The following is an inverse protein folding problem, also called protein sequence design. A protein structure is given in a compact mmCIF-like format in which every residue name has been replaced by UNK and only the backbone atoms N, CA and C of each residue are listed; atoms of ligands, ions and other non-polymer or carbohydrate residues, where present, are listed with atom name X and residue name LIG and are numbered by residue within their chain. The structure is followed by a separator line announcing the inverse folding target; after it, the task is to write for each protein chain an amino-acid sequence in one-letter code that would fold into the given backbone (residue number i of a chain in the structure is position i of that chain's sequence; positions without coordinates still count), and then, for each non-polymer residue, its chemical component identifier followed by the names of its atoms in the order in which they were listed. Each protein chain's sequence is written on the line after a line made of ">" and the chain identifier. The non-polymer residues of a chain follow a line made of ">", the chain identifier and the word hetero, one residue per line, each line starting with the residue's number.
data_IF_852899180851
#
_entry.id   IF_852899180851
#
_cell.length_a   1.000
_cell.length_b   1.000
_cell.length_c   1.000
_cell.angle_alpha   90.00
_cell.angle_beta   90.00
_cell.angle_gamma   90.00
#
_symmetry.space_group_name_H-M   'P 1'
#
loop_
_entity.id
_entity.type
_entity.pdbx_description
1 polymer ?
#
# COMPACT_ATOMS: atom_id res chain seq x y z
N UNK A 1 -15.32 53.32 -12.96
CA UNK A 1 -15.15 52.78 -11.54
C UNK A 1 -15.55 51.23 -11.76
N UNK A 2 -14.45 50.42 -12.04
CA UNK A 2 -13.63 49.76 -10.90
C UNK A 2 -14.36 49.39 -9.80
N UNK A 3 -13.81 48.05 -9.09
CA UNK A 3 -13.24 46.86 -9.71
C UNK A 3 -14.00 45.82 -8.76
N UNK A 4 -13.58 44.10 -8.90
CA UNK A 4 -14.02 42.59 -8.42
C UNK A 4 -13.65 42.12 -9.47
N UNK A 5 -11.87 41.90 -10.14
CA UNK A 5 -11.03 41.65 -9.58
C UNK A 5 -10.93 39.64 -9.73
N UNK A 6 -11.02 38.81 -10.53
CA UNK A 6 -10.26 37.72 -10.74
C UNK A 6 -10.22 36.56 -9.85
N UNK A 7 -11.33 35.88 -9.91
CA UNK A 7 -10.78 34.26 -8.97
C UNK A 7 -10.37 33.06 -10.26
N UNK A 8 -8.74 33.05 -10.48
CA UNK A 8 -8.47 32.06 -11.26
C UNK A 8 -8.42 31.12 -10.74
N UNK A 9 -8.84 29.83 -11.51
CA UNK A 9 -9.01 28.66 -11.60
C UNK A 9 -8.01 28.31 -11.08
N UNK A 10 -7.45 27.62 -10.06
CA UNK A 10 -6.02 27.28 -9.26
C UNK A 10 -6.63 25.46 -9.84
N UNK A 11 -5.30 25.46 -11.34
CA UNK A 11 -5.15 24.35 -11.78
C UNK A 11 -3.45 24.18 -10.87
N UNK A 12 -3.98 23.03 -10.14
CA UNK A 12 -2.91 21.54 -9.78
C UNK A 12 -2.02 21.22 -10.62
N UNK A 13 -0.94 21.08 -9.97
CA UNK A 13 0.43 21.12 -11.16
C UNK A 13 0.60 19.70 -11.78
N UNK A 14 -0.29 19.01 -12.07
CA UNK A 14 -0.40 17.13 -12.30
C UNK A 14 -1.54 16.66 -12.57
N UNK A 15 -1.46 16.41 -14.13
CA UNK A 15 -2.53 15.44 -15.13
C UNK A 15 -3.27 14.56 -14.10
N UNK A 16 -4.61 14.77 -14.23
CA UNK A 16 -5.99 13.43 -13.52
C UNK A 16 -5.31 12.31 -14.53
N UNK A 17 -5.93 11.49 -13.81
CA UNK A 17 -5.58 9.84 -14.73
C UNK A 17 -6.14 10.45 -15.93
N UNK A 18 -7.51 10.86 -15.56
CA UNK A 18 -8.37 10.56 -16.81
C UNK A 18 -7.10 11.10 -18.33
N UNK A 19 -6.74 12.10 -18.47
CA UNK A 19 -5.34 12.65 -19.25
C UNK A 19 -4.46 11.61 -19.80
N UNK A 20 -4.30 10.91 -18.70
CA UNK A 20 -3.59 9.15 -19.14
C UNK A 20 -3.80 8.60 -19.85
N UNK A 21 -5.46 8.42 -19.98
CA UNK A 21 -6.07 7.09 -20.59
C UNK A 21 -6.34 7.50 -22.20
N UNK A 22 -6.34 8.83 -22.72
CA UNK A 22 -6.64 9.14 -23.49
C UNK A 22 -5.35 9.22 -24.70
N UNK A 23 -4.36 9.71 -24.01
CA UNK A 23 -3.25 9.82 -24.86
C UNK A 23 -2.05 8.44 -25.15
N UNK A 24 -2.18 7.88 -24.08
CA UNK A 24 -1.02 6.60 -23.94
C UNK A 24 -1.33 5.57 -23.95
N UNK A 25 -3.11 4.95 -24.09
CA UNK A 25 -3.90 3.76 -23.96
C UNK A 25 -3.45 2.97 -25.37
N UNK A 26 -3.58 4.35 -26.26
CA UNK A 26 -3.51 3.51 -28.00
C UNK A 26 -1.86 2.52 -28.16
N UNK A 27 -0.61 2.96 -27.47
CA UNK A 27 0.67 2.51 -27.83
C UNK A 27 0.59 0.80 -27.16
N UNK A 28 0.34 1.16 -25.65
CA UNK A 28 0.66 -0.05 -24.58
C UNK A 28 0.15 -1.32 -24.39
N UNK A 29 -1.10 -1.10 -25.12
CA UNK A 29 -2.47 -1.91 -24.93
C UNK A 29 -2.10 -2.98 -25.98
N UNK A 30 -1.08 -3.05 -27.01
CA UNK A 30 -0.52 -3.68 -27.88
C UNK A 30 0.27 -4.88 -27.83
N UNK A 31 0.94 -4.33 -26.85
CA UNK A 31 2.48 -5.29 -26.38
C UNK A 31 2.02 -6.38 -25.05
N UNK A 32 0.67 -6.11 -24.91
CA UNK A 32 0.18 -7.43 -23.18
C UNK A 32 -0.31 -8.65 -24.28
N UNK A 33 0.66 -9.62 -23.56
CA UNK A 33 -0.06 -11.28 -23.58
C UNK A 33 -1.44 -10.93 -23.36
N UNK A 34 -2.59 -11.82 -24.32
CA UNK A 34 -3.93 -11.50 -24.02
C UNK A 34 -4.43 -11.81 -22.58
N UNK A 35 -3.89 -12.93 -22.07
CA UNK A 35 -4.40 -13.18 -20.34
C UNK A 35 -3.75 -12.35 -19.57
N UNK A 36 -2.52 -10.99 -19.71
CA UNK A 36 -2.57 -10.05 -18.98
C UNK A 36 -3.40 -8.71 -19.03
N UNK A 37 -3.99 -8.54 -20.45
CA UNK A 37 -4.83 -7.61 -21.39
C UNK A 37 -6.24 -7.68 -20.54
N UNK A 38 -6.90 -8.90 -20.18
CA UNK A 38 -8.14 -9.25 -19.42
C UNK A 38 -8.05 -9.46 -18.15
N UNK A 39 -6.99 -9.79 -17.60
CA UNK A 39 -6.69 -9.50 -16.50
C UNK A 39 -6.91 -7.67 -15.78
N UNK A 40 -5.89 -7.01 -16.79
CA UNK A 40 -5.42 -5.37 -16.37
C UNK A 40 -6.92 -4.75 -16.74
N UNK A 41 -7.82 -5.36 -18.01
CA UNK A 41 -9.38 -4.43 -18.12
C UNK A 41 -10.12 -4.60 -16.54
N UNK A 42 -9.96 -5.68 -16.38
CA UNK A 42 -10.63 -6.03 -15.02
C UNK A 42 -10.19 -5.53 -13.93
N UNK A 43 -8.77 -5.27 -13.60
CA UNK A 43 -8.13 -4.14 -12.49
C UNK A 43 -9.04 -2.92 -12.55
N UNK A 44 -9.13 -2.57 -13.79
CA UNK A 44 -9.70 -0.74 -14.02
C UNK A 44 -11.16 -0.84 -13.66
N UNK A 45 -11.61 -2.16 -13.79
CA UNK A 45 -13.23 -2.34 -13.17
C UNK A 45 -13.27 -2.12 -11.50
N UNK A 46 -12.43 -2.74 -11.18
CA UNK A 46 -11.96 -3.09 -9.87
C UNK A 46 -12.00 -1.62 -9.25
N UNK A 47 -10.97 -1.38 -9.89
CA UNK A 47 -10.38 0.58 -9.36
C UNK A 47 -11.41 1.38 -9.54
N UNK A 48 -12.31 1.11 -10.90
CA UNK A 48 -13.78 2.08 -11.11
C UNK A 48 -14.88 1.98 -9.69
N UNK A 49 -14.99 0.69 -9.81
CA UNK A 49 -15.54 0.69 -8.02
C UNK A 49 -15.17 0.51 -6.81
N UNK A 50 -13.33 0.81 -6.67
CA UNK A 50 -13.09 1.06 -5.34
C UNK A 50 -13.83 2.45 -5.29
N UNK A 51 -13.34 3.70 -6.44
CA UNK A 51 -13.78 5.39 -6.44
C UNK A 51 -14.76 5.54 -6.23
N UNK A 52 -15.77 4.11 -6.51
CA UNK A 52 -17.62 4.56 -6.13
C UNK A 52 -17.61 4.60 -4.48
N UNK A 53 -16.83 3.67 -4.01
CA UNK A 53 -16.94 3.31 -2.82
C UNK A 53 -16.33 4.16 -1.62
N UNK A 54 -15.22 5.09 -2.08
CA UNK A 54 -14.07 5.48 -1.40
C UNK A 54 -13.59 6.94 -2.34
N UNK A 55 -15.08 7.77 -2.09
CA UNK A 55 -15.06 9.19 -2.47
C UNK A 55 -13.70 9.83 -1.96
N UNK A 56 -13.43 10.83 -2.85
CA UNK A 56 -12.71 12.01 -2.57
C UNK A 56 -11.11 11.79 -2.52
N UNK A 57 -10.47 10.77 -2.55
CA UNK A 57 -8.92 9.51 -2.16
C UNK A 57 -8.64 9.33 -3.00
N UNK A 58 -9.00 9.13 -4.76
CA UNK A 58 -8.09 8.69 -6.20
C UNK A 58 -6.85 8.30 -6.27
N UNK A 59 -6.28 9.47 -5.26
CA UNK A 59 -4.38 8.69 -4.75
C UNK A 59 -4.36 7.33 -4.02
N UNK A 60 -5.25 7.42 -2.64
CA UNK A 60 -5.15 6.19 -2.17
C UNK A 60 -5.46 5.11 -2.95
N UNK A 61 -6.55 5.18 -3.52
CA UNK A 61 -7.06 4.46 -4.65
C UNK A 61 -5.87 3.65 -5.54
N UNK A 62 -5.38 4.40 -6.17
CA UNK A 62 -4.20 4.30 -6.89
C UNK A 62 -2.93 3.34 -6.37
N UNK A 63 -2.79 3.99 -4.65
CA UNK A 63 -1.75 3.61 -3.95
C UNK A 63 -1.79 2.06 -3.72
N UNK A 64 -2.98 1.83 -3.27
CA UNK A 64 -3.33 0.72 -3.09
C UNK A 64 -3.53 -0.29 -4.10
N UNK A 65 -3.90 -0.04 -5.43
CA UNK A 65 -3.61 -0.93 -6.10
C UNK A 65 -2.28 -1.25 -6.68
N UNK A 66 -1.36 -0.25 -7.24
CA UNK A 66 -0.26 -0.27 -7.12
C UNK A 66 0.45 -1.22 -5.88
N UNK A 67 0.19 -1.35 -5.07
CA UNK A 67 0.81 -1.74 -3.59
C UNK A 67 0.18 -3.49 -4.17
N UNK A 68 -1.20 -3.51 -4.10
CA UNK A 68 -1.60 -4.98 -4.64
C UNK A 68 -0.51 -6.03 -5.25
N UNK A 69 -0.44 -4.89 -6.78
CA UNK A 69 0.36 -5.43 -8.07
C UNK A 69 1.68 -5.32 -7.96
N UNK A 70 2.54 -4.98 -6.87
CA UNK A 70 3.80 -4.74 -6.14
C UNK A 70 4.08 -5.59 -5.17
N UNK A 71 3.11 -6.54 -4.34
CA UNK A 71 2.52 -7.72 -3.45
C UNK A 71 3.11 -7.06 -2.44
N UNK A 72 3.00 -5.77 -2.18
CA UNK A 72 3.42 -4.64 -0.69
C UNK A 72 2.38 -4.97 0.07
N UNK A 73 2.89 -4.88 1.55
CA UNK A 73 1.94 -4.12 2.42
C UNK A 73 1.98 -3.05 2.79
N UNK A 74 0.42 -2.47 3.19
CA UNK A 74 0.74 -0.84 3.71
C UNK A 74 0.03 -0.75 5.03
N UNK A 75 1.13 0.62 5.41
CA UNK A 75 0.41 0.87 6.82
C UNK A 75 0.04 2.38 6.56
N UNK A 76 -1.50 2.45 7.34
CA UNK A 76 -2.36 3.36 7.16
C UNK A 76 -1.91 3.95 8.60
N UNK A 77 -2.07 5.33 8.40
CA UNK A 77 -1.56 6.23 9.96
C UNK A 77 -3.41 6.92 10.36
N UNK A 78 -3.83 6.43 11.51
CA UNK A 78 -4.94 6.61 11.70
C UNK A 78 -5.80 7.48 11.87
N UNK A 79 -6.75 8.25 11.25
CA UNK A 79 -7.83 9.01 11.48
C UNK A 79 -9.15 8.40 11.62
N UNK A 80 -9.91 8.26 12.46
CA UNK A 80 -10.66 7.64 12.95
C UNK A 80 -11.82 7.45 12.36
N UNK A 81 -12.67 6.84 11.58
CA UNK A 81 -14.08 6.96 10.76
C UNK A 81 -13.42 7.25 9.17
N UNK A 82 -12.78 7.44 8.40
CA UNK A 82 -11.86 7.48 7.33
C UNK A 82 -12.35 6.83 6.32
N UNK A 83 -12.98 5.72 7.00
CA UNK A 83 -13.40 4.54 5.67
C UNK A 83 -11.86 3.09 5.01
N UNK A 84 -11.28 3.16 6.14
CA UNK A 84 -10.00 2.32 5.72
C UNK A 84 -10.29 0.99 6.05
N UNK A 85 -11.11 0.49 6.48
CA UNK A 85 -11.59 -0.95 7.16
C UNK A 85 -12.62 -1.09 5.89
N UNK A 86 -13.57 -0.24 5.15
CA UNK A 86 -13.81 0.19 4.20
C UNK A 86 -13.69 -0.22 2.54
N UNK A 87 -12.00 0.31 2.78
CA UNK A 87 -11.09 0.38 1.73
C UNK A 87 -10.96 -1.45 0.96
N UNK A 88 -10.25 -1.56 2.46
CA UNK A 88 -9.92 -3.10 2.70
C UNK A 88 -10.67 -4.40 2.04
N UNK A 89 -12.40 -4.07 3.10
CA UNK A 89 -13.25 -4.96 2.32
C UNK A 89 -13.67 -5.31 1.11
N UNK A 90 -13.65 -3.71 0.29
CA UNK A 90 -13.96 -3.55 -1.17
C UNK A 90 -12.83 -3.95 -1.94
N UNK A 91 -11.90 -4.11 -1.06
CA UNK A 91 -10.60 -5.00 -2.55
C UNK A 91 -10.41 -6.19 -2.19
N UNK A 92 -10.95 -7.05 -1.14
CA UNK A 92 -11.22 -8.33 -0.54
C UNK A 92 -12.56 -8.87 -1.73
N UNK A 93 -13.54 -8.06 -1.57
CA UNK A 93 -14.82 -8.41 -2.35
C UNK A 93 -14.63 -8.84 -3.86
N UNK A 94 -14.35 -7.63 -4.18
CA UNK A 94 -13.81 -6.94 -5.83
C UNK A 94 -13.09 -7.89 -6.36
N UNK A 95 -11.73 -8.55 -5.61
CA UNK A 95 -10.38 -9.67 -6.56
C UNK A 95 -11.21 -10.80 -5.50
N UNK A 96 -11.98 -10.93 -5.23
CA UNK A 96 -12.16 -12.53 -4.20
C UNK A 96 -11.41 -13.21 -3.41
N UNK A 97 -10.67 -12.18 -2.62
CA UNK A 97 -9.51 -12.61 -2.11
C UNK A 97 -10.29 -13.30 -0.21
N UNK A 98 -9.79 -14.08 0.01
CA UNK A 98 -9.68 -14.53 1.68
C UNK A 98 -9.21 -13.97 1.91
N UNK A 99 -10.04 -13.23 2.82
CA UNK A 99 -10.01 -12.06 3.98
C UNK A 99 -9.86 -12.75 5.40
N UNK A 100 -9.65 -11.91 6.10
CA UNK A 100 -9.36 -12.03 7.73
C UNK A 100 -9.20 -10.21 8.35
N UNK A 101 -9.86 -9.83 9.70
CA UNK A 101 -9.34 -8.60 10.43
C UNK A 101 -9.12 -9.17 11.51
N UNK A 102 -8.07 -8.57 12.32
CA UNK A 102 -7.67 -8.85 13.48
C UNK A 102 -7.54 -7.35 14.14
N UNK A 103 -8.35 -6.95 15.46
CA UNK A 103 -7.87 -5.95 15.91
C UNK A 103 -6.85 -6.38 16.82
N UNK A 104 -5.68 -5.43 16.73
CA UNK A 104 -4.28 -5.56 17.77
C UNK A 104 -4.76 -5.09 19.08
N UNK A 105 -4.82 -5.70 20.39
CA UNK A 105 -5.06 -5.26 21.56
C UNK A 105 -3.84 -5.56 22.57
N UNK A 106 -3.80 -4.70 23.81
CA UNK A 106 -2.20 -5.49 24.53
C UNK A 106 -1.93 -6.72 25.06
N UNK A 107 -3.45 -7.42 25.08
CA UNK A 107 -3.74 -9.03 25.43
C UNK A 107 -3.42 -9.93 24.13
N UNK A 108 -3.81 -9.45 22.87
CA UNK A 108 -3.77 -9.86 21.44
C UNK A 108 -2.35 -10.85 21.50
N UNK A 109 -2.10 -12.26 21.74
CA UNK A 109 -0.79 -13.19 21.54
C UNK A 109 -0.31 -13.76 20.21
N UNK A 110 1.10 -14.21 20.10
CA UNK A 110 1.11 -14.21 19.00
C UNK A 110 0.26 -15.50 18.33
N UNK A 111 0.22 -16.44 19.22
CA UNK A 111 -0.62 -17.54 18.86
C UNK A 111 -1.76 -17.51 18.63
N UNK A 112 -2.35 -16.33 18.93
CA UNK A 112 -3.83 -15.58 18.26
C UNK A 112 -3.81 -15.27 16.59
N UNK A 113 -2.48 -14.88 16.03
CA UNK A 113 -2.22 -14.48 14.92
C UNK A 113 -1.41 -15.30 14.43
N UNK A 114 -0.99 -16.15 14.63
CA UNK A 114 -0.19 -17.32 13.42
C UNK A 114 -1.37 -18.82 13.37
N UNK A 115 -1.96 -19.08 14.71
CA UNK A 115 -2.32 -20.34 14.87
C UNK A 115 -1.80 -21.25 15.82
N UNK A 116 -2.00 -22.59 16.15
CA UNK A 116 -1.13 -22.88 17.07
C UNK A 116 -2.05 -24.53 17.07
N UNK A 117 -1.31 -25.40 17.46
CA UNK A 117 -1.52 -26.62 17.56
C UNK A 117 -2.90 -27.15 18.68
N UNK A 118 -3.62 -28.06 18.68
CA UNK A 118 -5.08 -28.30 19.54
C UNK A 118 -4.79 -29.95 19.60
N UNK A 119 -4.81 -29.80 20.45
CA UNK A 119 -4.52 -31.33 21.39
C UNK A 119 -5.82 -32.20 21.03
N UNK A 120 -6.09 -33.05 20.07
CA UNK A 120 -7.53 -34.10 19.65
C UNK A 120 -7.82 -35.30 20.67
N UNK A 121 -8.48 -34.88 21.56
CA UNK A 121 -8.52 -36.53 22.64
C UNK A 121 -9.11 -37.68 21.86
N UNK A 122 -10.02 -37.36 20.67
CA UNK A 122 -10.13 -38.75 20.34
C UNK A 122 -9.06 -39.85 19.38
N UNK A 123 -8.24 -38.41 18.87
CA UNK A 123 -7.35 -39.46 17.56
C UNK A 123 -5.92 -39.43 18.67
N UNK A 124 -5.68 -38.84 20.01
CA UNK A 124 -4.28 -38.60 20.56
C UNK A 124 -3.44 -38.12 19.84
N UNK A 125 -4.20 -36.75 19.05
CA UNK A 125 -2.93 -36.41 18.05
C UNK A 125 -2.83 -35.08 18.18
N UNK A 126 -2.09 -33.79 18.36
CA UNK A 126 -2.01 -32.26 17.97
C UNK A 126 -2.49 -32.25 16.48
N UNK A 127 -3.16 -31.14 16.34
CA UNK A 127 -3.44 -30.77 15.13
C UNK A 127 -3.35 -29.44 14.80
N UNK A 128 -2.83 -28.84 13.83
CA UNK A 128 -2.49 -27.70 13.67
C UNK A 128 -3.94 -26.77 12.78
N UNK A 129 -4.08 -25.80 13.95
CA UNK A 129 -5.32 -24.78 13.80
C UNK A 129 -4.76 -22.76 13.32
N UNK A 130 -4.75 -23.20 11.91
CA UNK A 130 -4.14 -21.75 11.42
C UNK A 130 -5.27 -20.65 12.26
N UNK A 131 -3.96 -19.81 11.96
CA UNK A 131 -4.84 -18.36 12.63
C UNK A 131 -5.02 -17.66 11.66
N UNK A 132 -5.44 -16.45 12.14
CA UNK A 132 -5.98 -15.51 10.58
C UNK A 132 -5.22 -15.01 10.03
N UNK A 133 -3.70 -15.14 9.66
CA UNK A 133 -2.72 -14.72 8.55
C UNK A 133 -3.09 -15.73 7.53
N UNK A 134 -3.76 -17.02 7.75
CA UNK A 134 -3.90 -17.96 5.96
C UNK A 134 -4.80 -17.50 5.59
N UNK A 135 -4.71 -16.22 4.87
CA UNK A 135 -5.77 -15.27 4.21
C UNK A 135 -5.07 -15.05 3.08
N UNK A 136 -5.51 -14.41 2.38
CA UNK A 136 -5.05 -12.95 1.13
C UNK A 136 -4.65 -12.21 1.64
N UNK A 137 -5.47 -11.39 2.32
CA UNK A 137 -6.11 -10.13 3.02
C UNK A 137 -6.25 -10.00 4.19
N UNK A 138 -5.00 -9.51 4.90
CA UNK A 138 -5.56 -9.67 5.88
C UNK A 138 -5.26 -7.70 6.43
N UNK A 139 -6.19 -7.47 7.61
CA UNK A 139 -6.72 -6.04 7.89
C UNK A 139 -6.02 -6.44 9.39
N UNK A 140 -4.86 -5.50 9.85
CA UNK A 140 -4.70 -5.52 10.96
C UNK A 140 -4.48 -3.79 11.79
N UNK A 141 -5.90 -4.04 12.68
CA UNK A 141 -6.24 -2.40 13.26
C UNK A 141 -5.46 -2.21 14.28
N UNK A 142 -4.77 -1.28 14.96
CA UNK A 142 -4.53 -0.67 15.70
C UNK A 142 -3.14 -1.21 15.82
N UNK A 143 -2.16 -1.83 14.75
CA UNK A 143 -0.74 -2.76 14.94
C UNK A 143 -0.20 -2.15 16.21
N UNK A 144 0.13 -0.74 16.73
CA UNK A 144 0.81 -0.42 17.55
C UNK A 144 0.48 -0.44 18.52
N UNK A 145 -0.87 -1.14 19.22
CA UNK A 145 -1.62 -1.23 20.40
C UNK A 145 -1.51 -3.24 20.94
N UNK A 146 -0.71 -3.82 20.12
CA UNK A 146 -0.23 -5.10 19.71
C UNK A 146 1.03 -5.02 21.26
N UNK A 147 1.50 -5.95 21.64
CA UNK A 147 2.74 -6.05 22.22
C UNK A 147 3.99 -6.28 21.48
N UNK A 148 5.10 -5.54 21.55
CA UNK A 148 5.99 -5.62 20.79
C UNK A 148 6.67 -7.43 19.97
N UNK A 149 6.27 -8.41 20.88
CA UNK A 149 6.44 -9.95 20.53
C UNK A 149 5.05 -10.10 18.96
N UNK A 150 4.18 -9.50 19.75
CA UNK A 150 2.97 -10.02 18.73
C UNK A 150 3.09 -9.46 17.62
N UNK A 151 3.59 -7.92 17.35
CA UNK A 151 3.35 -7.37 16.62
C UNK A 151 4.98 -7.98 15.49
N UNK A 152 5.87 -8.44 16.18
CA UNK A 152 7.11 -9.15 15.55
C UNK A 152 6.59 -10.26 14.63
N UNK A 153 6.13 -11.13 15.20
CA UNK A 153 4.97 -12.43 14.81
C UNK A 153 4.86 -12.11 13.96
N UNK A 154 3.77 -10.88 13.66
CA UNK A 154 2.74 -11.06 12.82
C UNK A 154 3.84 -10.34 11.22
N UNK A 155 5.09 -9.41 11.64
CA UNK A 155 5.78 -9.14 10.54
C UNK A 155 6.87 -9.73 10.04
N UNK A 156 6.89 -10.99 10.76
CA UNK A 156 8.15 -12.03 10.29
C UNK A 156 6.77 -12.84 9.44
N UNK A 157 5.68 -13.26 9.59
CA UNK A 157 4.74 -14.36 8.75
C UNK A 157 4.35 -13.10 7.52
N UNK A 158 4.52 -11.41 7.74
CA UNK A 158 4.30 -10.79 6.71
C UNK A 158 5.58 -10.51 5.30
N UNK A 159 7.03 -10.54 6.09
CA UNK A 159 7.66 -10.59 5.22
C UNK A 159 8.57 -12.52 4.45
N UNK A 160 7.85 -13.23 5.28
CA UNK A 160 8.57 -14.19 4.97
C UNK A 160 7.30 -15.13 4.06
N UNK A 161 6.98 -14.52 4.11
CA UNK A 161 4.67 -15.38 3.77
C UNK A 161 4.97 -16.81 4.31
N UNK A 162 5.18 -17.14 4.98
CA UNK A 162 5.39 -18.07 6.06
C UNK A 162 5.77 -18.35 7.55
N UNK A 163 4.68 -19.19 7.85
CA UNK A 163 4.99 -19.38 9.75
C UNK A 163 5.63 -20.80 9.94
N UNK A 164 6.23 -20.64 11.12
CA UNK A 164 6.71 -22.02 11.37
C UNK A 164 6.41 -21.76 12.77
N UNK A 165 5.20 -23.00 13.29
CA UNK A 165 4.76 -23.49 14.02
C UNK A 165 5.38 -24.92 14.95
N UNK A 166 5.76 -24.96 15.89
CA UNK A 166 6.76 -26.39 16.74
C UNK A 166 7.42 -26.67 15.48
N UNK A 167 8.08 -26.11 15.19
CA UNK A 167 9.50 -26.71 14.11
C UNK A 167 8.92 -27.64 12.71
N UNK A 168 7.28 -26.95 12.48
CA UNK A 168 7.15 -27.24 11.26
C UNK A 168 6.56 -25.95 10.28
N UNK A 169 6.71 -25.78 9.11
CA UNK A 169 6.63 -24.71 8.23
C UNK A 169 5.35 -24.61 7.79
N UNK A 170 4.56 -23.65 7.66
CA UNK A 170 3.48 -23.91 6.77
C UNK A 170 3.58 -22.52 6.40
N UNK A 171 3.09 -22.76 4.38
CA UNK A 171 3.49 -21.29 4.10
C UNK A 171 1.84 -20.32 4.12
N UNK A 172 1.88 -19.42 3.80
CA UNK A 172 0.87 -18.44 3.64
C UNK A 172 0.50 -18.37 2.32
N UNK A 173 -1.12 -18.08 2.56
CA UNK A 173 -1.57 -17.97 0.79
C UNK A 173 -1.09 -17.11 0.11
N UNK A 174 -0.87 -17.00 -1.12
CA UNK A 174 -0.05 -16.12 -2.26
C UNK A 174 -1.92 -15.70 -3.11
N UNK A 175 -1.72 -13.83 -3.78
CA UNK A 175 -0.47 -13.46 -2.42
C UNK A 175 -1.33 -13.35 -1.12
N UNK A 176 -0.26 -12.80 -0.60
CA UNK A 176 -0.74 -12.36 0.96
C UNK A 176 -0.07 -11.22 1.74
N UNK A 177 -1.25 -10.22 1.84
CA UNK A 177 -1.03 -8.79 1.77
C UNK A 177 -1.35 -7.94 2.81
N UNK A 178 -0.93 -7.39 3.88
CA UNK A 178 -1.21 -6.90 4.63
C UNK A 178 -1.57 -5.42 4.96
N UNK A 179 -2.78 -4.58 5.24
CA UNK A 179 -3.46 -3.61 5.54
C UNK A 179 -3.49 -3.23 6.92
N UNK A 180 -2.41 -2.69 7.53
CA UNK A 180 -1.83 -2.77 8.52
C UNK A 180 -2.73 -0.64 9.07
N UNK A 181 -3.18 -0.94 10.22
CA UNK A 181 -3.52 0.71 10.91
C UNK A 181 -3.19 1.00 11.89
N UNK A 182 -2.10 2.24 12.05
CA UNK A 182 -1.38 2.96 13.47
C UNK A 182 -2.42 4.07 14.32
N UNK A 183 -2.36 3.83 15.64
CA UNK A 183 -2.32 5.50 16.20
C UNK A 183 -1.49 6.04 16.21
N UNK A 184 -2.24 7.16 16.03
CA UNK A 184 -0.96 8.61 16.01
C UNK A 184 -0.01 8.50 17.34
N UNK A 185 1.15 8.81 17.20
CA UNK A 185 2.42 8.65 18.69
C UNK A 185 1.72 9.75 19.44
N UNK A 186 1.96 9.16 20.87
CA UNK A 186 1.26 9.96 22.06
C UNK A 186 0.08 9.46 22.59
N UNK A 187 -0.47 8.23 21.64
CA UNK A 187 -1.30 7.64 22.44
C UNK A 187 -1.43 6.24 23.38
N UNK A 188 -1.74 7.10 24.82
CA UNK A 188 -1.99 6.23 25.83
C UNK A 188 -2.04 4.27 25.01
N UNK A 189 -1.31 3.65 25.81
CA UNK A 189 -1.36 1.74 25.23
C UNK A 189 -0.64 1.90 24.27
N UNK A 190 0.10 2.57 23.44
CA UNK A 190 0.85 2.20 22.34
C UNK A 190 2.53 1.60 22.31
N UNK A 191 2.84 0.84 21.46
CA UNK A 191 4.05 0.18 21.46
C UNK A 191 4.32 0.98 19.53
N UNK A 192 5.08 1.85 19.84
CA UNK A 192 5.73 2.34 18.22
C UNK A 192 6.37 0.89 17.31
N UNK A 193 6.30 0.71 16.32
CA UNK A 193 6.92 0.22 15.30
C UNK A 193 8.26 1.11 15.45
N UNK A 194 9.49 -0.11 15.70
CA UNK A 194 10.85 0.30 15.25
C UNK A 194 11.54 0.40 13.27
N UNK A 195 11.78 1.28 13.52
CA UNK A 195 12.35 1.55 11.89
C UNK A 195 12.55 -0.03 11.20
N UNK A 196 13.25 -1.03 12.04
CA UNK A 196 12.64 -2.58 11.09
C UNK A 196 12.44 -3.27 10.77
N UNK A 197 11.06 -2.62 11.39
CA UNK A 197 9.40 -3.13 11.26
C UNK A 197 8.44 -2.52 10.17
N UNK A 198 8.99 -1.39 10.46
CA UNK A 198 8.59 0.02 9.41
C UNK A 198 8.93 -0.15 7.80
N UNK A 199 10.06 -0.29 8.03
CA UNK A 199 10.78 -0.87 6.43
C UNK A 199 10.01 -2.21 5.80
N UNK A 200 9.29 -3.01 6.37
CA UNK A 200 8.92 -4.40 5.48
C UNK A 200 7.36 -3.57 4.81
N UNK A 201 6.77 -2.85 5.64
CA UNK A 201 5.36 -2.17 4.91
C UNK A 201 6.11 -1.55 3.43
N UNK A 202 5.08 -1.74 2.11
CA UNK A 202 5.88 -1.26 1.12
C UNK A 202 5.56 0.18 1.21
N UNK A 203 3.99 0.91 1.33
CA UNK A 203 3.72 2.20 1.50
C UNK A 203 3.30 2.63 3.41
N UNK A 204 3.58 4.20 3.26
CA UNK A 204 3.05 4.16 4.45
C UNK A 204 2.32 5.34 4.21
N UNK A 205 0.73 5.11 4.21
CA UNK A 205 -0.23 6.08 3.60
C UNK A 205 -0.90 7.24 4.92
N UNK A 206 -0.97 8.04 4.43
CA UNK A 206 -2.36 9.03 5.63
C UNK A 206 -3.59 8.89 4.80
N UNK A 207 -4.66 8.85 5.07
CA UNK A 207 -5.76 8.76 4.92
C UNK A 207 -7.12 9.75 6.07
N UNK A 208 -6.88 10.94 5.68
CA UNK A 208 -7.11 12.13 6.31
C UNK A 208 -8.65 12.72 5.97
N UNK A 209 -9.62 12.86 6.97
CA UNK A 209 -10.77 13.38 6.46
C UNK A 209 -11.53 13.81 4.96
N UNK A 210 -12.96 13.06 4.66
CA UNK A 210 -12.93 13.68 2.99
C UNK A 210 -12.84 15.23 2.96
N UNK A 211 -12.72 15.47 2.10
CA UNK A 211 -13.16 16.76 1.67
C UNK A 211 -15.11 17.30 1.85
N UNK A 212 -15.33 18.24 2.42
CA UNK A 212 -16.50 18.51 2.93
C UNK A 212 -18.25 18.13 2.09
N UNK A 213 -17.15 18.36 0.37
CA UNK A 213 -18.54 17.54 -0.49
C UNK A 213 -18.28 16.07 -0.44
N UNK A 214 -17.54 15.56 -0.51
CA UNK A 214 -17.52 14.06 -0.41
C UNK A 214 -17.83 13.88 0.86
N UNK A 215 -17.99 14.81 2.02
CA UNK A 215 -18.53 14.39 3.51
C UNK A 215 -20.04 14.57 3.57
N UNK A 216 -20.07 14.95 3.03
CA UNK A 216 -21.54 15.59 2.94
C UNK A 216 -22.69 14.60 2.05
N UNK A 217 -21.88 14.27 0.43
CA UNK A 217 -22.28 12.98 -0.04
C UNK A 217 -22.51 11.73 0.50
N UNK A 218 -21.25 11.33 1.20
CA UNK A 218 -21.00 10.11 1.96
C UNK A 218 -22.29 10.01 3.76
N UNK A 219 -22.65 11.48 3.94
CA UNK A 219 -23.55 11.31 4.72
C UNK A 219 -25.23 11.02 4.46
N UNK A 220 -25.48 11.63 2.92
CA UNK A 220 -26.84 11.33 2.55
C UNK A 220 -26.63 9.89 1.91
N UNK A 221 -25.75 9.92 1.07
CA UNK A 221 -25.94 8.00 0.42
C UNK A 221 -26.03 6.99 2.56
N UNK A 222 -25.41 7.28 2.82
CA UNK A 222 -25.12 6.21 4.30
C UNK A 222 -26.78 6.31 4.86
N UNK A 223 -27.26 7.45 4.73
CA UNK A 223 -28.55 7.11 4.90
C UNK A 223 -29.85 5.95 4.52
N UNK A 224 -29.39 5.89 3.12
CA UNK A 224 -29.63 5.18 2.10
C UNK A 224 -29.70 4.01 2.09
N UNK A 225 -28.38 3.23 1.50
CA UNK A 225 -28.00 1.82 1.65
C UNK A 225 -26.21 2.02 2.23
N UNK A 226 -25.66 0.98 2.29
CA UNK A 226 -24.50 0.93 2.70
C UNK A 226 -23.39 0.51 1.60
N UNK A 227 -22.89 1.08 0.70
CA UNK A 227 -22.05 0.71 -0.52
C UNK A 227 -21.66 -0.23 -0.44
N UNK A 228 -20.59 -0.83 0.56
CA UNK A 228 -20.11 -2.49 0.59
C UNK A 228 -20.60 -3.48 0.36
N UNK A 229 -22.19 -3.42 0.37
CA UNK A 229 -22.80 -4.24 0.17
C UNK A 229 -23.41 -5.34 -1.14
N UNK A 230 -23.48 -3.58 -1.81
CA UNK A 230 -24.02 -4.37 -3.38
C UNK A 230 -22.61 -4.70 -3.97
N UNK A 231 -21.13 -4.91 -3.71
CA UNK A 231 -20.48 -4.78 -4.10
C UNK A 231 -20.39 -6.31 -4.34
N UNK A 232 -20.05 -7.09 -6.00
CA UNK A 232 -19.69 -8.40 -6.43
C UNK A 232 -18.47 -8.50 -6.94
N UNK A 233 -17.76 -9.62 -6.77
CA UNK A 233 -16.38 -9.65 -7.11
C UNK A 233 -17.07 -9.64 -9.07
N UNK A 234 -15.72 -9.09 -8.90
CA UNK A 234 -15.34 -8.36 -10.62
C UNK A 234 -13.85 -9.02 -11.52
N UNK A 235 -12.83 -9.36 -10.47
CA UNK A 235 -11.32 -10.13 -10.43
C UNK A 235 -11.48 -11.18 -9.38
N UNK A 236 -11.14 -12.54 -10.50
CA UNK A 236 -10.55 -13.56 -9.19
C UNK A 236 -8.69 -13.28 -8.59
N UNK A 237 -8.16 -13.87 -8.00
CA UNK A 237 -7.33 -13.61 -7.13
C UNK A 237 -5.90 -14.25 -7.57
N UNK A 238 -6.24 -15.45 -8.81
CA UNK A 238 -5.41 -16.19 -9.97
C UNK A 238 -5.37 -14.76 -10.91
N UNK A 239 -6.40 -14.19 -11.53
CA UNK A 239 -5.86 -13.23 -11.92
C UNK A 239 -5.50 -11.77 -11.72
N UNK A 240 -5.20 -11.13 -10.41
CA UNK A 240 -4.34 -10.98 -10.05
C UNK A 240 -2.85 -11.19 -9.80
N UNK A 241 -2.52 -12.55 -9.96
CA UNK A 241 -1.32 -12.99 -10.00
C UNK A 241 -0.82 -13.08 -10.91
N UNK A 242 -1.60 -13.40 -12.63
CA UNK A 242 -1.55 -13.10 -13.61
C UNK A 242 -0.06 -11.49 -13.93
N UNK A 243 -1.29 -10.62 -13.05
CA UNK A 243 -0.66 -9.55 -13.36
C UNK A 243 0.57 -9.11 -12.56
N UNK A 244 0.68 -9.85 -11.21
CA UNK A 244 1.82 -9.37 -10.52
C UNK A 244 3.07 -10.21 -11.10
N UNK A 245 2.71 -11.21 -11.50
CA UNK A 245 4.41 -12.16 -12.58
C UNK A 245 4.52 -10.85 -13.67
N UNK A 246 3.24 -10.35 -14.30
CA UNK A 246 3.47 -9.34 -15.38
C UNK A 246 4.29 -8.11 -14.88
N UNK A 247 3.94 -7.45 -13.98
CA UNK A 247 4.64 -6.64 -12.95
C UNK A 247 5.75 -6.56 -13.29
N UNK A 248 6.44 -8.12 -12.41
CA UNK A 248 8.00 -8.19 -12.41
C UNK A 248 8.70 -8.40 -13.38
N UNK A 249 8.23 -8.85 -14.84
CA UNK A 249 8.17 -8.20 -16.11
C UNK A 249 8.89 -7.00 -16.67
N UNK A 250 8.12 -6.17 -16.15
CA UNK A 250 7.86 -4.90 -17.19
C UNK A 250 9.25 -4.51 -16.92
N UNK A 251 9.55 -3.47 -17.59
CA UNK A 251 11.14 -3.25 -18.03
C UNK A 251 11.26 -2.19 -17.44
N UNK A 252 13.22 -1.86 -16.65
CA UNK A 252 13.25 -0.76 -16.24
C UNK A 252 14.71 -0.78 -16.76
N UNK A 253 14.71 0.65 -17.29
CA UNK A 253 15.91 1.31 -18.32
C UNK A 253 16.92 0.99 -17.04
N UNK A 254 18.37 1.25 -17.69
CA UNK A 254 19.39 1.22 -16.38
C UNK A 254 19.29 3.15 -15.87
N UNK A 255 19.06 3.79 -16.47
CA UNK A 255 18.87 5.42 -16.00
C UNK A 255 17.87 5.56 -15.00
N UNK A 256 16.60 4.82 -14.81
CA UNK A 256 15.81 4.55 -14.25
C UNK A 256 16.13 3.78 -12.70
N UNK A 257 16.95 2.83 -12.80
CA UNK A 257 17.76 2.08 -11.37
C UNK A 257 19.00 3.45 -11.29
N UNK A 258 19.54 3.51 -11.88
CA UNK A 258 20.21 4.94 -11.98
C UNK A 258 19.69 5.99 -11.03
N UNK A 259 18.83 6.72 -11.32
CA UNK A 259 18.10 7.48 -10.80
C UNK A 259 17.17 6.77 -9.29
N UNK A 260 16.90 6.12 -9.31
CA UNK A 260 16.33 5.36 -7.84
C UNK A 260 17.46 5.59 -7.05
N UNK A 261 18.90 5.13 -7.20
CA UNK A 261 20.01 5.17 -6.31
C UNK A 261 20.78 6.50 -6.32
N UNK A 262 20.23 7.42 -7.09
CA UNK A 262 20.82 9.07 -6.90
C UNK A 262 19.64 9.32 -5.68
N UNK A 263 18.45 9.05 -5.67
CA UNK A 263 17.56 9.79 -4.89
C UNK A 263 17.70 8.81 -3.12
N UNK A 264 18.38 7.79 -3.18
CA UNK A 264 18.65 6.55 -1.80
C UNK A 264 20.41 7.15 -1.93
N UNK A 265 21.06 7.79 -2.51
CA UNK A 265 22.18 8.58 -2.18
C UNK A 265 21.97 9.74 -1.14
N UNK A 266 21.09 10.50 -2.33
CA UNK A 266 20.79 11.76 -1.50
C UNK A 266 20.27 11.51 -0.58
N UNK A 267 19.37 10.60 -0.19
CA UNK A 267 18.87 10.92 1.07
C UNK A 267 19.82 9.91 1.99
N UNK A 268 21.06 9.59 2.10
CA UNK A 268 22.37 9.32 2.81
C UNK A 268 23.07 9.91 3.30
N UNK A 269 23.33 11.09 2.16
CA UNK A 269 24.40 12.31 2.62
C UNK A 269 23.21 13.73 2.68
N UNK A 270 22.31 13.68 2.75
CA UNK A 270 21.40 14.50 3.50
C UNK A 270 21.30 14.97 5.28
N UNK A 271 21.80 16.24 5.13
CA UNK A 271 21.96 16.47 6.57
C UNK A 271 20.84 16.40 7.80
N UNK A 272 19.76 16.62 7.24
CA UNK A 272 17.78 16.54 7.81
C UNK A 272 18.17 15.00 8.45
N UNK A 273 18.20 14.24 7.83
CA UNK A 273 18.72 12.87 7.89
C UNK A 273 19.63 11.81 8.85
N UNK A 274 19.47 11.33 9.59
CA UNK A 274 20.03 10.20 10.83
C UNK A 274 20.59 9.41 9.71
N UNK A 275 19.47 8.38 9.38
CA UNK A 275 19.46 7.30 8.65
C UNK A 275 19.04 7.50 7.19
N UNK A 276 19.85 6.84 5.93
CA UNK A 276 18.71 7.43 4.81
C UNK A 276 18.09 6.18 4.63
N UNK A 277 17.83 5.98 3.19
CA UNK A 277 17.29 5.01 2.32
C UNK A 277 17.86 3.88 2.26
N UNK A 278 17.53 2.35 2.91
CA UNK A 278 18.32 0.94 2.43
C UNK A 278 18.25 0.53 1.15
N UNK A 279 19.22 -0.67 0.77
CA UNK A 279 18.67 -1.10 -0.13
C UNK A 279 17.73 -1.85 -0.73
N UNK A 280 16.92 -2.50 0.45
CA UNK A 280 15.56 -2.81 0.71
C UNK A 280 14.16 -1.84 -0.04
N UNK A 281 14.59 -0.78 0.40
CA UNK A 281 14.04 0.57 0.11
C UNK A 281 14.03 0.87 -1.64
N UNK A 282 14.95 0.89 -1.98
CA UNK A 282 15.12 0.76 -3.60
C UNK A 282 14.96 -0.21 -4.14
N UNK A 283 14.52 -1.44 -3.67
CA UNK A 283 14.16 -2.73 -4.29
C UNK A 283 12.50 -2.28 -3.96
N UNK A 284 12.24 -1.80 -3.02
CA UNK A 284 10.58 -1.61 -2.85
C UNK A 284 10.30 -0.51 -3.81
N UNK A 285 10.67 0.69 -4.02
CA UNK A 285 10.55 1.88 -5.09
C UNK A 285 10.56 1.08 -6.38
N UNK A 286 11.08 0.35 -6.40
CA UNK A 286 11.71 -0.06 -8.05
C UNK A 286 10.40 -1.16 -8.19
N UNK A 287 10.11 -1.66 -7.42
CA UNK A 287 8.62 -2.77 -7.53
C UNK A 287 7.50 -1.97 -7.76
N UNK A 288 7.77 -1.05 -6.99
CA UNK A 288 6.24 -0.23 -6.79
C UNK A 288 6.19 0.63 -8.29
N UNK A 289 7.38 1.05 -8.94
CA UNK A 289 7.23 2.23 -10.32
C UNK A 289 6.93 1.03 -11.13
N UNK A 290 7.06 -0.38 -11.25
CA UNK A 290 6.63 -1.36 -11.93
C UNK A 290 4.98 -1.87 -12.15
N UNK A 291 4.65 -1.37 -10.72
CA UNK A 291 3.31 -1.67 -10.34
C UNK A 291 2.24 -0.67 -11.30
N UNK A 292 2.77 0.50 -10.83
CA UNK A 292 2.24 2.04 -11.41
C UNK A 292 2.46 1.96 -12.49
N UNK A 293 3.32 1.72 -13.53
CA UNK A 293 3.34 1.69 -14.64
C UNK A 293 2.10 0.48 -15.22
N UNK A 294 2.68 -0.80 -14.46
CA UNK A 294 1.69 -2.10 -15.18
C UNK A 294 0.45 -1.20 -15.05
N UNK A 295 -0.54 -0.25 -13.66
CA UNK A 295 -1.43 -0.23 -13.41
C UNK A 295 -2.25 1.30 -14.54
N UNK A 296 -0.86 1.98 -15.37
CA UNK A 296 -1.13 2.59 -16.62
C UNK A 296 -1.23 1.70 -17.61
N UNK A 297 -1.00 0.98 -17.79
CA UNK A 297 -1.01 0.20 -18.95
C UNK A 297 0.20 -0.08 -19.39
N UNK A 298 1.58 0.28 -18.91
CA UNK A 298 2.80 0.22 -19.86
C UNK A 298 3.54 -0.61 -19.23
N UNK A 299 4.49 -0.95 -20.32
CA UNK A 299 5.34 -2.14 -20.19
C UNK A 299 6.68 -1.37 -20.01
N UNK A 300 6.83 -0.43 -19.52
CA UNK A 300 8.40 0.23 -19.08
C UNK A 300 8.00 1.00 -17.83
N UNK A 301 9.20 1.50 -16.90
CA UNK A 301 9.09 2.20 -15.69
C UNK A 301 9.39 3.69 -16.46
N UNK A 302 8.93 4.56 -16.03
CA UNK A 302 9.17 6.08 -16.63
C UNK A 302 10.13 6.88 -14.81
N UNK A 303 10.76 8.11 -15.03
CA UNK A 303 11.07 9.02 -13.96
C UNK A 303 10.10 8.63 -12.90
N UNK A 304 9.14 9.55 -13.48
CA UNK A 304 8.02 10.21 -13.12
C UNK A 304 7.34 9.32 -12.19
N UNK A 305 7.09 7.84 -12.23
CA UNK A 305 6.48 6.85 -11.39
C UNK A 305 7.36 6.50 -10.30
N UNK A 306 8.69 6.67 -10.02
CA UNK A 306 9.68 6.96 -9.29
C UNK A 306 9.66 8.12 -8.35
N UNK A 307 9.43 9.14 -8.93
CA UNK A 307 9.14 10.40 -8.24
C UNK A 307 7.85 10.30 -7.45
N UNK A 308 6.16 10.10 -8.10
CA UNK A 308 5.33 9.95 -7.43
C UNK A 308 5.27 9.11 -6.46
N UNK A 309 5.86 8.02 -6.08
CA UNK A 309 5.85 6.72 -5.67
C UNK A 309 7.03 7.14 -4.21
N UNK A 310 8.01 8.02 -4.63
CA UNK A 310 9.08 8.05 -3.22
C UNK A 310 8.53 8.38 -2.25
N UNK A 311 7.67 9.12 -1.94
CA UNK A 311 7.27 9.73 -0.63
C UNK A 311 6.64 9.09 0.42
N UNK A 312 5.79 8.25 -0.69
CA UNK A 312 5.05 7.14 0.31
C UNK A 312 5.49 5.55 0.41
N UNK A 313 6.95 5.40 -0.55
CA UNK A 313 7.81 4.64 -0.11
C UNK A 313 8.98 4.83 1.07
N UNK A 314 9.39 5.83 0.63
CA UNK A 314 11.22 6.31 1.44
C UNK A 314 10.14 7.20 2.63
N UNK A 315 9.59 7.78 2.96
CA UNK A 315 9.01 8.37 4.16
C UNK A 315 9.62 7.72 5.53
N UNK A 316 8.83 6.68 5.56
CA UNK A 316 8.86 5.76 6.97
C UNK A 316 10.36 4.97 6.57
N UNK A 317 11.00 4.73 5.96
CA UNK A 317 12.43 4.36 5.44
C UNK A 317 13.56 5.42 6.19
N UNK A 318 13.52 6.19 5.74
CA UNK A 318 14.14 7.16 6.99
C UNK A 318 14.17 7.55 8.51
N UNK A 319 15.07 8.40 9.05
CA UNK A 319 15.16 8.60 10.53
C UNK A 319 15.52 10.53 10.45
N UNK A 320 14.42 11.02 10.69
CA UNK A 320 14.83 12.55 11.03
C UNK A 320 16.15 13.09 11.83
N UNK A 321 17.36 13.60 12.02
CA UNK A 321 17.97 13.90 12.96
C UNK A 321 17.18 14.79 13.88
N UNK A 322 16.22 15.19 13.68
CA UNK A 322 15.18 15.86 14.77
C UNK A 322 14.65 15.27 15.63
N UNK A 323 13.94 15.38 16.73
CA UNK A 323 13.46 14.50 17.75
C UNK A 323 11.78 14.40 17.29
N UNK A 324 11.29 14.87 16.46
CA UNK A 324 9.86 15.25 16.62
C UNK A 324 9.74 14.42 14.89
N UNK A 325 9.09 13.00 15.78
CA UNK A 325 9.15 11.79 14.64
C UNK A 325 7.66 12.19 13.82
N UNK A 326 7.42 13.01 13.02
CA UNK A 326 6.28 13.54 12.56
C UNK A 326 6.94 13.34 10.96
N UNK A 327 5.57 11.70 10.49
CA UNK A 327 6.14 11.81 9.38
C UNK A 327 5.84 12.75 8.31
N UNK A 328 5.29 13.45 8.82
CA UNK A 328 5.03 15.39 7.86
C UNK A 328 6.50 15.50 7.29
N UNK A 329 7.57 15.34 8.29
CA UNK A 329 8.87 15.97 8.06
C UNK A 329 9.87 15.60 7.19
N UNK A 330 9.80 14.16 7.54
CA UNK A 330 10.38 12.73 6.75
C UNK A 330 10.20 13.04 5.20
N UNK A 331 8.30 12.85 5.32
CA UNK A 331 7.82 13.15 3.86
C UNK A 331 8.44 13.95 2.77
N UNK A 332 8.19 15.43 3.94
CA UNK A 332 8.68 16.57 3.15
C UNK A 332 10.28 17.10 2.82
N UNK A 333 11.13 15.96 3.43
CA UNK A 333 12.52 16.05 3.25
C UNK A 333 12.77 14.97 1.79
N UNK A 334 11.96 14.12 1.53
CA UNK A 334 12.09 13.15 0.37
C UNK A 334 11.25 14.01 -0.06
N UNK A 335 10.00 14.42 -0.46
CA UNK A 335 9.89 15.56 -1.52
C UNK A 335 10.82 16.52 -1.90
N UNK A 336 11.75 17.13 -0.71
CA UNK A 336 12.71 18.21 -1.35
C UNK A 336 13.58 17.50 -2.07
N UNK A 337 14.21 15.65 -1.85
CA UNK A 337 15.17 15.58 -2.54
C UNK A 337 14.60 15.09 -3.81
N UNK A 338 13.41 14.78 -3.85
CA UNK A 338 12.87 14.48 -5.71
C UNK A 338 12.93 15.24 -6.50
N UNK A 339 12.98 16.47 -5.71
CA UNK A 339 12.70 18.01 -6.98
C UNK A 339 13.87 18.54 -7.03
N UNK A 340 15.20 18.13 -5.98
CA UNK A 340 16.09 18.37 -6.60
C UNK A 340 17.51 17.44 -7.16
N UNK A 341 16.98 16.06 -7.13
CA UNK A 341 18.05 15.14 -7.94
C UNK A 341 17.32 15.28 -9.74
N UNK A 342 18.24 15.28 -10.26
CA UNK A 342 18.13 14.97 -11.39
C UNK A 342 17.98 13.74 -11.77
N UNK A 343 17.24 13.87 -12.96
CA UNK A 343 16.93 12.63 -14.05
C UNK A 343 18.32 12.54 -14.68
N UNK A 344 19.37 11.40 -14.52
CA UNK A 344 20.32 11.04 -15.10
C UNK A 344 20.22 11.12 -16.86
N UNK A 345 20.51 12.16 -17.64
CA UNK A 345 20.57 12.15 -18.95
C UNK A 345 21.53 10.61 -19.70
N UNK A 346 20.74 9.93 -19.98
CA UNK A 346 21.40 8.77 -20.72
C UNK A 346 23.02 9.24 -21.36
N UNK A 347 23.82 8.31 -21.52
CA UNK A 347 25.43 8.46 -22.22
C UNK A 347 25.04 7.40 -23.02
#
# INVERSE_FOLDING_TARGET
>A
MNRLADIESGTGPFPTVKNAVDGASKGASETMPAEVLAAWEKLQDVATQLRSVIRGKDDVVELVLTALLAEGSILLEDVPGVGKTTLAKSVALLIDMEYQRIQCTPDLLPGDILGGSIYRPAVGEFEFRPGPVFCNLLVADEINRASPRTQSALLEAMAETQVTIEGQRYDLKHPFIVIATQNPAGFEGTFPLPESQLDRFLFRLKMDYPDPVSEVDLLVEQSEHEPVRDLTAVMHVDELEILQRWVRSIRVDRKVASYIVALATATRHDGRLRVGCSPRGCKMLLRAAQAHAGLSGRDYVLPDDVQHLATATLGHRVSSRHASHAMDETGQVIASIVSQTEIPLGG
#
